data_IF_490020519439
#
_entry.id   IF_490020519439
#
_cell.length_a   1.000
_cell.length_b   1.000
_cell.length_c   1.000
_cell.angle_alpha   90.00
_cell.angle_beta   90.00
_cell.angle_gamma   90.00
#
_symmetry.space_group_name_H-M   'P 1'
#
loop_
_entity.id
_entity.type
_entity.pdbx_description
1 polymer ?
#
# COMPACT_ATOMS: atom_id res chain seq x y z
N UNK A 1 -22.50 -42.45 -37.80
CA UNK A 1 -21.02 -43.49 -37.73
C UNK A 1 -20.60 -43.84 -38.89
N UNK A 2 -19.32 -43.79 -39.49
CA UNK A 2 -19.01 -43.69 -40.59
C UNK A 2 -18.41 -45.32 -40.80
N UNK A 3 -19.22 -46.33 -40.43
CA UNK A 3 -18.46 -47.83 -40.35
C UNK A 3 -19.01 -47.99 -41.73
N UNK A 4 -19.56 -47.72 -42.65
CA UNK A 4 -19.42 -48.05 -43.83
C UNK A 4 -18.48 -47.63 -45.12
N UNK A 5 -17.76 -46.76 -44.70
CA UNK A 5 -16.15 -46.67 -45.16
C UNK A 5 -15.39 -47.09 -44.63
N UNK A 6 -15.76 -48.42 -43.34
CA UNK A 6 -14.88 -48.90 -43.31
C UNK A 6 -14.79 -49.90 -43.78
N UNK A 7 -13.73 -51.03 -44.13
CA UNK A 7 -13.48 -52.28 -44.83
C UNK A 7 -14.20 -53.23 -43.80
N UNK A 8 -15.25 -54.62 -44.49
CA UNK A 8 -16.12 -55.34 -43.52
C UNK A 8 -15.29 -55.94 -42.49
N UNK A 9 -14.08 -56.48 -42.15
CA UNK A 9 -13.23 -56.58 -41.48
C UNK A 9 -12.80 -55.69 -40.19
N UNK A 10 -13.10 -54.36 -40.37
CA UNK A 10 -12.65 -53.52 -39.54
C UNK A 10 -14.00 -52.68 -38.39
N UNK A 11 -15.14 -53.12 -39.42
CA UNK A 11 -16.36 -52.75 -38.83
C UNK A 11 -16.36 -52.89 -37.18
N UNK A 12 -16.33 -52.20 -36.28
CA UNK A 12 -17.16 -52.44 -34.69
C UNK A 12 -15.94 -52.00 -33.97
N UNK A 13 -14.70 -52.31 -34.66
CA UNK A 13 -13.28 -52.44 -33.91
C UNK A 13 -12.92 -51.22 -33.50
N UNK A 14 -13.36 -50.17 -33.47
CA UNK A 14 -12.91 -48.70 -33.31
C UNK A 14 -14.34 -47.92 -32.60
N UNK A 15 -15.15 -48.83 -32.12
CA UNK A 15 -16.60 -48.23 -31.34
C UNK A 15 -15.64 -48.16 -29.68
N UNK A 16 -15.68 -46.69 -29.52
CA UNK A 16 -15.20 -46.27 -27.80
C UNK A 16 -15.85 -46.28 -27.07
N UNK A 17 -16.14 -46.54 -26.40
CA UNK A 17 -17.03 -46.73 -25.31
C UNK A 17 -16.70 -45.43 -24.52
N UNK A 18 -16.92 -44.46 -24.08
CA UNK A 18 -16.08 -43.56 -22.95
C UNK A 18 -16.62 -43.91 -21.76
N UNK A 19 -15.43 -44.31 -21.35
CA UNK A 19 -15.55 -45.21 -19.63
C UNK A 19 -15.27 -43.70 -19.02
N UNK A 20 -16.32 -43.05 -18.35
CA UNK A 20 -15.91 -41.55 -17.30
C UNK A 20 -15.76 -42.09 -16.15
N UNK A 21 -14.44 -42.28 -15.88
CA UNK A 21 -13.32 -42.74 -14.38
C UNK A 21 -13.32 -41.20 -13.65
N UNK A 22 -13.55 -41.67 -12.47
CA UNK A 22 -13.35 -40.73 -11.26
C UNK A 22 -11.86 -39.89 -11.78
N UNK A 23 -11.74 -38.56 -11.47
CA UNK A 23 -9.99 -38.07 -11.75
C UNK A 23 -9.37 -39.04 -10.57
N UNK A 24 -8.00 -39.31 -10.90
CA UNK A 24 -7.19 -39.61 -10.16
C UNK A 24 -5.82 -38.77 -10.16
N UNK A 25 -5.61 -38.36 -9.35
CA UNK A 25 -3.97 -37.63 -8.79
C UNK A 25 -2.62 -38.60 -8.74
N UNK A 26 -1.69 -38.89 -9.64
CA UNK A 26 -1.21 -39.95 -9.58
C UNK A 26 -0.12 -38.96 -10.00
N UNK A 27 1.46 -38.85 -9.39
CA UNK A 27 2.66 -38.05 -9.30
C UNK A 27 3.16 -38.79 -10.03
N UNK A 28 3.39 -37.95 -11.36
CA UNK A 28 4.54 -38.92 -12.67
C UNK A 28 5.83 -37.95 -12.20
N UNK A 29 6.89 -38.80 -12.15
CA UNK A 29 8.20 -38.25 -12.88
C UNK A 29 8.08 -37.37 -14.17
N UNK A 30 8.86 -36.47 -13.77
CA UNK A 30 8.99 -35.42 -14.82
C UNK A 30 10.57 -35.84 -15.41
N UNK A 31 10.56 -36.08 -16.41
CA UNK A 31 12.26 -36.29 -17.34
C UNK A 31 12.27 -34.86 -17.08
N UNK A 32 14.01 -34.95 -16.72
CA UNK A 32 15.51 -33.81 -16.73
C UNK A 32 15.26 -33.72 -18.19
N UNK A 33 15.11 -32.89 -18.96
CA UNK A 33 14.93 -32.42 -20.14
C UNK A 33 16.31 -31.70 -20.64
N UNK A 34 16.83 -30.89 -19.44
CA UNK A 34 18.60 -30.34 -19.82
C UNK A 34 19.52 -29.79 -18.50
N UNK A 35 20.52 -30.08 -18.64
CA UNK A 35 21.06 -29.96 -17.55
C UNK A 35 22.98 -28.82 -18.16
N UNK A 36 22.20 -27.68 -17.99
CA UNK A 36 23.25 -26.83 -18.10
C UNK A 36 24.55 -26.51 -17.14
N UNK A 37 25.74 -26.12 -17.20
CA UNK A 37 26.46 -25.56 -16.51
C UNK A 37 26.54 -24.64 -16.31
N UNK A 38 26.12 -23.57 -15.59
CA UNK A 38 26.11 -22.01 -15.44
C UNK A 38 27.87 -21.58 -15.58
N UNK A 39 27.82 -21.01 -16.72
CA UNK A 39 29.02 -20.29 -17.13
C UNK A 39 29.86 -19.25 -15.84
N UNK A 40 30.67 -19.04 -15.53
CA UNK A 40 31.45 -18.31 -14.84
C UNK A 40 31.75 -17.13 -15.33
N UNK A 41 31.16 -16.34 -14.20
CA UNK A 41 30.71 -14.76 -14.56
C UNK A 41 32.20 -14.26 -14.53
N UNK A 42 32.83 -12.67 -15.05
CA UNK A 42 33.57 -12.31 -14.04
C UNK A 42 33.11 -12.36 -13.05
N UNK A 43 33.90 -12.44 -11.68
CA UNK A 43 34.10 -11.91 -10.60
C UNK A 43 34.97 -10.68 -10.40
N UNK A 44 33.64 -9.59 -10.22
CA UNK A 44 34.09 -8.12 -9.83
C UNK A 44 34.64 -7.84 -8.63
N UNK A 45 36.18 -7.32 -9.13
CA UNK A 45 36.86 -7.25 -7.75
C UNK A 45 36.72 -6.15 -6.51
N UNK A 46 35.51 -6.48 -6.05
CA UNK A 46 34.59 -5.31 -5.18
C UNK A 46 35.91 -5.02 -3.99
N UNK A 47 36.65 -4.17 -3.88
CA UNK A 47 37.14 -3.85 -2.49
C UNK A 47 36.08 -2.90 -1.95
N UNK A 48 36.24 -3.22 -0.37
CA UNK A 48 35.52 -1.94 0.10
C UNK A 48 37.14 -1.65 0.69
N UNK A 49 37.05 -0.18 0.80
CA UNK A 49 37.82 0.61 1.65
C UNK A 49 36.94 1.73 2.91
N UNK A 50 37.50 1.26 4.07
CA UNK A 50 37.33 1.70 4.68
C UNK A 50 37.77 3.08 5.40
N UNK A 51 37.97 4.54 5.26
CA UNK A 51 38.15 5.36 6.09
C UNK A 51 38.27 6.17 6.28
N UNK A 52 38.22 6.32 8.24
CA UNK A 52 37.33 7.31 9.12
C UNK A 52 36.51 7.20 9.08
N UNK A 53 35.39 6.32 8.98
CA UNK A 53 34.21 6.01 8.91
C UNK A 53 33.28 6.71 7.46
N UNK A 54 34.22 6.60 6.61
CA UNK A 54 33.38 7.24 4.74
C UNK A 54 33.53 5.35 4.42
N UNK A 55 32.59 5.06 3.89
CA UNK A 55 32.63 3.56 3.24
C UNK A 55 32.38 3.93 1.48
N UNK A 56 33.26 4.18 1.70
CA UNK A 56 34.21 4.01 -0.18
C UNK A 56 34.11 3.05 -0.80
N UNK A 57 33.43 2.50 -1.92
CA UNK A 57 33.97 1.90 -2.56
C UNK A 57 34.36 1.74 -4.10
N UNK A 58 35.16 0.85 -4.39
CA UNK A 58 36.33 1.39 -5.93
C UNK A 58 35.33 0.04 -6.46
N UNK A 59 34.33 0.47 -7.54
CA UNK A 59 34.36 -0.75 -8.77
C UNK A 59 35.23 -0.28 -9.95
N UNK A 60 35.75 -0.82 -10.97
CA UNK A 60 36.38 -0.79 -12.23
C UNK A 60 37.05 0.75 -12.10
N UNK A 61 37.96 1.11 -11.49
CA UNK A 61 38.32 2.26 -11.55
C UNK A 61 37.61 3.55 -11.30
N UNK A 62 36.54 3.22 -10.51
CA UNK A 62 35.62 4.38 -10.25
C UNK A 62 35.13 4.34 -8.78
N UNK A 63 35.81 5.50 -7.83
CA UNK A 63 34.97 5.74 -6.25
C UNK A 63 33.97 6.30 -6.64
N UNK A 64 33.23 5.28 -5.76
CA UNK A 64 31.67 5.88 -5.79
C UNK A 64 31.72 6.06 -4.10
N UNK A 65 31.75 7.64 -4.24
CA UNK A 65 31.17 8.21 -2.49
C UNK A 65 29.94 7.95 -1.76
N UNK A 66 29.95 7.34 -0.46
CA UNK A 66 28.85 7.24 -0.35
C UNK A 66 28.65 8.18 0.56
N UNK A 67 27.63 8.99 1.26
CA UNK A 67 27.36 9.85 2.17
C UNK A 67 27.78 9.08 3.38
N UNK A 68 28.46 9.81 4.39
CA UNK A 68 29.18 9.64 5.62
C UNK A 68 28.41 8.84 6.49
N UNK A 69 27.17 9.24 6.14
CA UNK A 69 25.96 8.21 7.15
C UNK A 69 25.80 7.43 7.16
N UNK A 70 26.59 6.12 7.43
CA UNK A 70 26.56 4.75 7.30
C UNK A 70 25.64 4.17 8.83
N UNK A 71 24.66 3.05 8.47
CA UNK A 71 24.38 2.16 9.68
C UNK A 71 25.25 1.09 9.96
N UNK A 72 25.16 1.37 11.33
CA UNK A 72 26.12 -0.04 12.03
C UNK A 72 25.14 -0.98 11.75
N UNK A 73 25.91 -2.42 11.23
CA UNK A 73 26.32 -3.94 11.40
C UNK A 73 26.32 -3.78 9.92
N UNK A 74 26.85 -3.47 8.86
CA UNK A 74 27.29 -3.77 7.88
C UNK A 74 26.60 -3.76 6.63
N UNK A 75 26.78 -3.98 5.08
CA UNK A 75 25.87 -3.82 4.46
C UNK A 75 24.61 -4.99 4.15
N UNK A 76 24.41 -6.06 5.10
CA UNK A 76 23.36 -7.04 5.09
C UNK A 76 21.58 -5.67 5.36
N UNK A 77 21.99 -5.19 5.93
CA UNK A 77 20.56 -4.41 6.72
C UNK A 77 20.09 -3.58 5.59
N UNK A 78 21.15 -2.90 4.48
CA UNK A 78 20.73 -2.55 3.22
C UNK A 78 20.38 -2.96 2.01
N UNK A 79 20.35 -4.19 1.91
CA UNK A 79 20.26 -5.40 0.98
C UNK A 79 18.81 -6.09 1.26
N UNK A 80 18.84 -6.58 2.88
CA UNK A 80 17.60 -7.82 3.09
C UNK A 80 16.47 -6.40 3.81
N UNK A 81 16.05 -5.57 4.01
CA UNK A 81 15.48 -4.67 4.41
C UNK A 81 14.53 -4.91 3.53
N UNK A 82 13.01 -4.39 3.58
CA UNK A 82 11.88 -4.15 2.55
C UNK A 82 11.84 -2.65 2.72
N UNK A 83 11.82 -2.10 3.99
CA UNK A 83 11.67 -0.75 4.01
C UNK A 83 13.01 0.48 4.62
N UNK A 84 13.57 1.11 4.36
CA UNK A 84 14.68 1.79 4.68
C UNK A 84 13.95 3.00 5.37
N UNK A 85 13.71 4.02 6.59
CA UNK A 85 13.11 4.71 6.88
C UNK A 85 14.41 6.11 7.40
N UNK A 86 14.74 6.77 6.76
CA UNK A 86 15.64 7.93 7.86
C UNK A 86 14.92 9.06 8.08
N UNK A 87 14.55 8.93 9.60
CA UNK A 87 14.28 10.03 10.71
C UNK A 87 15.17 11.01 11.36
N UNK A 88 15.23 12.40 10.75
CA UNK A 88 16.01 13.43 11.40
C UNK A 88 14.80 14.42 12.06
N UNK A 89 15.11 14.63 13.49
CA UNK A 89 14.86 16.26 13.94
C UNK A 89 14.95 17.38 13.10
N UNK A 90 13.96 17.92 13.30
CA UNK A 90 13.74 19.56 12.00
C UNK A 90 13.53 20.55 12.90
N UNK A 91 12.68 20.62 13.87
CA UNK A 91 12.26 22.18 14.97
C UNK A 91 12.13 21.32 16.44
N UNK A 92 12.16 21.77 17.10
CA UNK A 92 11.87 22.04 18.62
C UNK A 92 10.49 22.07 19.06
N UNK A 93 9.63 21.80 18.99
CA UNK A 93 8.41 22.28 20.13
C UNK A 93 8.48 22.95 21.11
N UNK A 94 8.12 24.55 21.46
CA UNK A 94 8.08 25.07 22.63
C UNK A 94 6.83 25.45 22.63
N UNK A 95 6.45 25.64 24.61
CA UNK A 95 5.40 26.33 24.41
C UNK A 95 5.83 27.05 25.69
N UNK A 96 5.31 28.12 24.46
CA UNK A 96 6.45 29.38 25.91
C UNK A 96 7.91 29.41 26.09
N UNK A 97 8.26 28.80 27.47
CA UNK A 97 9.68 28.85 27.78
C UNK A 97 10.02 27.25 27.83
N UNK A 98 9.02 26.43 27.51
CA UNK A 98 9.34 24.91 27.63
C UNK A 98 9.47 23.92 26.77
N UNK A 99 10.04 22.90 26.16
CA UNK A 99 10.37 22.26 24.97
C UNK A 99 9.35 21.50 25.11
N UNK A 100 8.31 21.29 24.63
CA UNK A 100 7.42 19.95 24.88
C UNK A 100 7.64 19.23 23.90
N UNK A 101 8.10 19.14 22.74
CA UNK A 101 8.26 18.22 21.44
C UNK A 101 9.06 18.13 20.03
N UNK A 102 9.45 17.56 18.98
CA UNK A 102 10.29 17.98 18.62
C UNK A 102 9.61 17.26 16.89
N UNK A 103 9.29 18.27 16.24
CA UNK A 103 8.99 18.16 14.65
C UNK A 103 10.16 17.13 14.21
N UNK A 104 9.63 16.23 13.62
CA UNK A 104 10.62 15.11 13.20
C UNK A 104 9.92 14.82 11.54
N UNK A 105 10.90 14.84 10.83
CA UNK A 105 11.18 14.42 8.98
C UNK A 105 11.63 13.09 9.13
N UNK A 106 10.70 11.96 8.26
CA UNK A 106 10.84 10.73 8.01
C UNK A 106 11.23 10.45 6.61
N UNK A 107 12.21 10.20 6.11
CA UNK A 107 12.09 10.04 4.69
C UNK A 107 12.50 8.47 4.30
N UNK A 108 11.75 8.14 3.43
CA UNK A 108 11.64 7.08 2.96
C UNK A 108 12.85 6.25 2.28
N UNK A 109 14.15 6.02 2.85
CA UNK A 109 15.15 5.57 1.67
C UNK A 109 15.24 4.56 0.44
N UNK A 110 14.36 3.54 1.40
CA UNK A 110 14.66 1.93 0.20
C UNK A 110 12.90 1.82 0.50
N UNK A 111 12.16 1.65 -0.30
CA UNK A 111 10.75 1.02 -0.59
C UNK A 111 10.82 -0.33 -2.09
N UNK A 112 10.91 -1.34 -1.32
CA UNK A 112 10.81 -2.00 -2.27
C UNK A 112 9.04 -2.67 -2.65
N UNK A 113 7.74 -2.19 -1.98
CA UNK A 113 6.50 -2.59 -1.97
C UNK A 113 5.67 -1.35 -2.70
N UNK A 114 6.05 -0.27 -2.58
CA UNK A 114 5.62 1.35 -3.02
C UNK A 114 6.78 2.37 -3.93
N UNK A 115 6.56 3.41 -4.53
CA UNK A 115 7.33 4.25 -4.54
C UNK A 115 8.49 4.76 -3.56
N UNK A 116 9.82 4.64 -3.90
CA UNK A 116 10.84 5.20 -2.59
C UNK A 116 10.93 6.66 -2.43
N UNK A 117 11.50 7.57 -1.62
CA UNK A 117 11.75 9.37 -1.49
C UNK A 117 10.81 9.87 -1.01
N UNK A 118 9.60 8.95 -0.42
CA UNK A 118 9.04 10.29 -0.28
C UNK A 118 9.02 10.65 1.04
N UNK A 119 8.32 11.68 1.38
CA UNK A 119 8.36 12.51 3.06
C UNK A 119 7.17 12.81 4.05
N UNK A 120 7.54 12.00 4.81
CA UNK A 120 6.54 12.40 5.95
C UNK A 120 6.85 13.35 7.01
N UNK A 121 6.25 14.09 7.53
CA UNK A 121 6.63 15.29 8.40
C UNK A 121 5.51 14.90 9.59
N UNK A 122 6.36 14.65 11.15
CA UNK A 122 5.12 14.50 12.20
C UNK A 122 5.44 15.43 13.53
N UNK A 123 4.91 15.56 14.65
CA UNK A 123 5.07 16.23 15.62
C UNK A 123 5.18 14.94 16.50
N UNK A 124 6.08 15.00 17.51
CA UNK A 124 6.71 14.01 18.55
C UNK A 124 6.55 14.99 19.56
N UNK A 125 5.59 14.47 20.50
CA UNK A 125 5.33 14.90 21.75
C UNK A 125 6.02 14.13 22.78
N UNK A 126 6.77 14.81 23.73
CA UNK A 126 7.02 14.07 25.00
C UNK A 126 6.19 13.75 26.05
N UNK A 127 6.25 12.42 26.28
CA UNK A 127 5.02 11.51 27.31
C UNK A 127 3.98 11.51 26.15
N UNK A 128 3.51 11.76 25.23
CA UNK A 128 2.65 11.05 24.59
C UNK A 128 2.93 10.78 22.95
N UNK A 129 3.98 10.85 23.00
CA UNK A 129 4.53 9.69 21.32
C UNK A 129 4.01 10.82 20.29
N UNK A 130 3.80 10.22 18.92
CA UNK A 130 3.41 10.53 18.08
C UNK A 130 2.25 11.26 17.93
N UNK A 131 1.75 12.17 17.74
CA UNK A 131 0.55 13.14 17.52
C UNK A 131 0.24 12.59 16.28
N UNK A 132 -0.97 11.72 16.38
CA UNK A 132 -2.13 11.16 15.03
C UNK A 132 -2.97 12.91 15.04
N UNK A 133 -3.47 13.41 15.83
CA UNK A 133 -4.43 14.18 15.62
C UNK A 133 -3.73 15.37 14.81
N UNK A 134 -2.64 15.66 15.17
CA UNK A 134 -1.66 16.87 14.80
C UNK A 134 -1.35 16.61 13.15
N UNK A 135 -1.23 15.56 13.00
CA UNK A 135 -0.52 14.87 11.68
C UNK A 135 -1.68 14.85 10.79
N UNK A 136 -2.92 13.88 11.25
CA UNK A 136 -4.30 14.47 10.39
C UNK A 136 -4.91 15.69 9.93
N UNK A 137 -4.43 16.52 10.86
CA UNK A 137 -4.71 17.87 10.62
C UNK A 137 -3.94 19.09 9.09
N UNK A 138 -2.45 18.27 9.84
CA UNK A 138 -1.90 18.90 8.45
C UNK A 138 -2.35 18.57 7.08
N UNK A 139 -2.50 16.94 7.19
CA UNK A 139 -2.70 16.29 6.09
C UNK A 139 -4.14 16.39 5.30
N UNK A 140 -5.40 16.78 6.28
CA UNK A 140 -6.03 17.21 5.82
C UNK A 140 -6.64 18.45 5.20
N UNK A 141 -4.80 19.75 5.51
CA UNK A 141 -5.31 21.04 5.29
C UNK A 141 -4.38 21.01 3.86
N UNK A 142 -3.82 20.14 3.58
CA UNK A 142 -2.97 19.95 2.33
C UNK A 142 -4.07 19.40 1.44
N UNK A 143 -4.56 18.54 1.67
CA UNK A 143 -5.83 18.21 0.96
C UNK A 143 -6.65 19.20 0.44
N UNK A 144 -7.29 20.05 0.86
CA UNK A 144 -8.18 20.54 1.08
C UNK A 144 -9.35 20.40 1.53
N UNK A 145 -9.48 19.41 2.16
CA UNK A 145 -10.64 19.07 3.23
C UNK A 145 -11.25 19.74 4.42
N UNK A 146 -10.49 20.23 5.06
CA UNK A 146 -10.36 21.42 6.45
C UNK A 146 -9.47 22.75 5.50
N UNK A 147 -10.20 23.59 5.73
CA UNK A 147 -9.65 25.00 5.43
C UNK A 147 -9.24 25.39 5.88
N UNK A 148 -8.11 26.33 6.33
CA UNK A 148 -7.46 27.56 6.88
C UNK A 148 -7.83 28.81 6.58
N UNK A 149 -8.30 29.84 7.24
CA UNK A 149 -9.15 31.18 6.95
C UNK A 149 -7.75 31.88 8.52
N UNK A 150 -6.88 32.02 7.84
CA UNK A 150 -5.90 32.70 8.53
C UNK A 150 -5.33 31.63 9.64
N UNK A 151 -6.01 32.44 10.92
CA UNK A 151 -5.76 31.34 11.82
C UNK A 151 -6.91 30.46 12.53
N UNK A 152 -7.89 30.81 11.72
CA UNK A 152 -9.37 29.84 11.89
C UNK A 152 -8.80 28.31 11.19
N UNK A 153 -9.43 27.07 11.65
CA UNK A 153 -9.59 26.19 10.89
C UNK A 153 -11.47 25.60 10.82
N UNK A 154 -11.87 25.60 9.81
CA UNK A 154 -13.01 25.22 9.22
C UNK A 154 -13.25 24.27 9.14
N UNK A 155 -14.72 22.95 8.90
CA UNK A 155 -14.51 21.85 8.85
C UNK A 155 -16.04 21.93 8.36
N UNK A 156 -16.38 21.41 6.85
CA UNK A 156 -17.50 21.41 6.13
C UNK A 156 -18.48 22.51 6.71
N UNK A 157 -18.19 23.74 7.20
CA UNK A 157 -19.24 25.12 7.84
C UNK A 157 -18.79 25.27 9.39
N UNK A 158 -18.32 24.03 9.74
CA UNK A 158 -18.05 24.35 10.94
C UNK A 158 -16.99 24.75 11.59
N UNK A 159 -16.48 25.52 12.71
CA UNK A 159 -15.35 26.34 12.75
C UNK A 159 -14.91 25.26 14.14
N UNK A 160 -13.77 24.85 13.75
CA UNK A 160 -12.86 23.61 15.01
C UNK A 160 -12.36 24.44 16.17
N UNK A 161 -11.77 25.16 15.45
CA UNK A 161 -11.05 26.66 16.32
C UNK A 161 -10.01 27.42 16.02
N UNK A 162 -9.53 28.66 16.73
CA UNK A 162 -8.50 28.71 16.28
C UNK A 162 -6.97 28.28 16.74
N UNK A 163 -6.04 28.46 15.76
CA UNK A 163 -4.38 27.77 16.17
C UNK A 163 -4.69 25.93 16.25
N UNK A 164 -3.22 25.74 15.77
CA UNK A 164 -2.99 24.72 15.58
C UNK A 164 -3.62 23.57 17.09
N UNK A 165 -3.09 24.39 18.16
CA UNK A 165 -2.73 23.24 19.74
C UNK A 165 -4.58 23.32 19.61
N UNK A 166 -5.47 24.12 19.29
CA UNK A 166 -6.46 24.22 20.10
C UNK A 166 -7.08 23.06 19.66
N UNK A 167 -7.33 23.06 17.87
CA UNK A 167 -7.68 22.13 17.08
C UNK A 167 -7.62 20.94 17.56
N UNK A 168 -6.01 20.57 17.49
CA UNK A 168 -5.63 19.49 18.43
C UNK A 168 -6.78 19.11 19.53
N UNK A 169 -6.79 19.55 20.77
CA UNK A 169 -7.11 19.21 21.74
C UNK A 169 -8.57 18.95 21.13
N UNK A 170 -9.25 19.49 20.31
CA UNK A 170 -10.36 19.49 20.25
C UNK A 170 -10.65 18.39 19.39
N UNK A 171 -9.54 18.02 18.76
CA UNK A 171 -9.77 16.52 17.47
C UNK A 171 -9.48 15.42 18.45
N UNK A 172 -8.62 15.75 19.75
CA UNK A 172 -8.50 14.45 20.70
C UNK A 172 -9.87 14.00 21.62
N UNK A 173 -10.94 15.26 21.84
CA UNK A 173 -11.76 15.24 22.67
C UNK A 173 -13.05 14.43 21.97
N UNK A 174 -12.79 14.81 20.46
CA UNK A 174 -13.52 14.05 19.33
C UNK A 174 -13.33 13.23 18.31
N UNK A 175 -13.72 11.86 19.12
CA UNK A 175 -12.84 10.67 18.29
C UNK A 175 -13.67 10.47 16.72
N UNK A 176 -14.94 10.75 16.77
CA UNK A 176 -16.11 10.12 16.08
C UNK A 176 -15.93 11.50 14.67
N UNK A 177 -15.19 12.56 14.75
CA UNK A 177 -14.67 13.42 13.79
C UNK A 177 -13.77 12.84 13.37
N UNK A 178 -12.59 12.76 14.16
CA UNK A 178 -11.23 12.12 13.11
C UNK A 178 -11.26 11.12 12.48
N UNK A 179 -12.29 10.07 13.49
CA UNK A 179 -12.37 9.17 12.32
C UNK A 179 -13.10 9.32 11.19
N UNK A 180 -14.09 10.52 10.54
CA UNK A 180 -14.46 10.65 9.75
C UNK A 180 -13.18 11.18 8.80
N UNK A 181 -12.83 12.30 9.24
CA UNK A 181 -12.03 13.16 8.61
C UNK A 181 -10.97 12.51 7.95
N UNK A 182 -10.37 10.96 8.73
CA UNK A 182 -9.40 10.24 8.40
C UNK A 182 -9.94 9.32 7.44
N UNK A 183 -11.19 8.94 7.21
CA UNK A 183 -11.51 8.06 6.09
C UNK A 183 -11.56 8.85 5.12
N UNK A 184 -12.32 10.30 4.77
CA UNK A 184 -12.40 10.90 3.99
C UNK A 184 -10.47 11.32 3.17
N UNK A 185 -9.40 11.57 3.74
CA UNK A 185 -8.26 11.73 3.84
C UNK A 185 -7.62 10.53 3.19
N UNK A 186 -8.10 9.42 3.43
CA UNK A 186 -7.64 8.24 2.65
C UNK A 186 -8.87 8.12 1.68
N UNK A 187 -9.82 7.87 1.59
CA UNK A 187 -10.00 8.26 0.28
C UNK A 187 -9.89 8.96 -0.50
N UNK A 188 -9.47 10.52 -0.16
CA UNK A 188 -8.48 11.64 -1.22
C UNK A 188 -7.00 11.23 -1.82
N UNK A 189 -6.45 10.06 -0.78
CA UNK A 189 -5.00 9.36 -0.99
C UNK A 189 -4.93 8.06 -1.76
N UNK A 190 -6.33 7.60 -1.77
CA UNK A 190 -6.53 6.63 -2.60
C UNK A 190 -6.32 5.11 -1.83
N UNK A 191 -6.16 5.86 -0.56
CA UNK A 191 -6.14 4.28 0.59
C UNK A 191 -7.29 4.04 0.88
N UNK A 192 -7.95 3.10 0.44
CA UNK A 192 -8.89 2.11 0.87
C UNK A 192 -9.92 1.83 -0.39
N UNK A 193 -10.58 0.95 -0.33
CA UNK A 193 -11.45 0.43 -1.02
C UNK A 193 -12.71 1.44 -0.95
N UNK A 194 -13.05 2.05 -1.83
CA UNK A 194 -14.34 2.74 -1.96
C UNK A 194 -15.68 1.70 -1.22
N UNK A 195 -15.73 1.60 0.47
CA UNK A 195 -17.21 0.49 0.45
C UNK A 195 -17.95 0.96 -0.88
N UNK A 196 -18.26 -0.16 -1.32
CA UNK A 196 -19.57 -0.65 -2.35
C UNK A 196 -20.42 0.02 -1.58
N UNK A 197 -21.32 1.18 -1.18
CA UNK A 197 -22.53 1.56 -1.17
C UNK A 197 -23.68 0.57 -1.89
N UNK A 198 -23.96 0.02 -0.87
CA UNK A 198 -25.12 -1.54 -1.70
C UNK A 198 -26.40 -0.54 -1.26
N UNK A 199 -26.35 0.85 -2.09
CA UNK A 199 -27.86 1.17 -2.90
C UNK A 199 -28.63 -0.45 -3.23
N UNK A 200 -29.18 -0.96 -2.66
CA UNK A 200 -30.00 -1.81 -3.11
C UNK A 200 -31.51 -0.78 -3.41
N UNK A 201 -31.62 -0.28 -4.46
CA UNK A 201 -32.91 0.73 -4.58
C UNK A 201 -34.25 -0.05 -3.99
N UNK A 202 -34.69 1.22 -3.76
CA UNK A 202 -35.87 1.12 -3.38
C UNK A 202 -36.80 1.71 -4.80
N UNK A 203 -37.19 0.51 -4.98
CA UNK A 203 -38.21 0.65 -6.13
C UNK A 203 -39.56 -0.03 -5.30
N UNK A 204 -40.47 1.09 -4.95
CA UNK A 204 -41.71 0.79 -5.03
C UNK A 204 -42.32 0.71 -6.58
N UNK A 205 -42.75 -0.27 -6.63
CA UNK A 205 -43.61 -0.97 -7.92
C UNK A 205 -44.72 -0.73 -7.58
N UNK A 206 -45.59 0.66 -8.01
CA UNK A 206 -46.98 0.33 -8.02
C UNK A 206 -47.49 -0.64 -8.41
N UNK A 207 -48.40 -1.54 -7.65
CA UNK A 207 -49.44 -2.66 -8.09
C UNK A 207 -50.62 -1.81 -9.03
N UNK A 208 -50.10 -2.01 -10.33
CA UNK A 208 -51.28 -1.72 -11.15
C UNK A 208 -52.11 -2.55 -11.49
N UNK A 209 -53.09 -3.44 -11.30
CA UNK A 209 -54.10 -4.66 -10.91
C UNK A 209 -54.79 -4.03 -12.37
N UNK A 210 -55.06 -5.09 -13.43
CA UNK A 210 -55.35 -4.76 -14.50
C UNK A 210 -56.00 -6.06 -15.48
N UNK A 211 -56.05 -7.55 -14.20
CA UNK A 211 -56.76 -8.34 -15.18
C UNK A 211 -58.22 -8.82 -14.46
N UNK A 212 -59.16 -7.44 -14.62
CA UNK A 212 -60.51 -8.08 -14.55
C UNK A 212 -61.42 -7.67 -15.55
N UNK A 213 -61.91 -8.01 -16.66
CA UNK A 213 -63.07 -7.89 -17.48
C UNK A 213 -62.34 -8.58 -18.80
N UNK A 214 -63.12 -9.52 -19.92
CA UNK A 214 -64.67 -9.68 -20.09
C UNK A 214 -64.58 -11.04 -20.76
N UNK A 215 -65.12 -12.03 -20.46
CA UNK A 215 -65.53 -13.22 -21.54
C UNK A 215 -65.65 -12.86 -23.18
N UNK A 216 -65.68 -13.40 -24.02
CA UNK A 216 -66.83 -13.87 -25.00
C UNK A 216 -65.57 -15.07 -26.06
N UNK A 217 -66.74 -15.83 -26.21
CA UNK A 217 -66.50 -16.87 -27.14
C UNK A 217 -66.02 -18.08 -26.79
#
# INVERSE_FOLDING_TARGET
SMQHKLLPKYRGRFDVQPVFAPERYELMPFPIVNVARKPKTRSMHRFDIEVEGSHNYFVDGTMVDNSPESTPGGRAVKFYSSVRLDIRRVETIKDGAEAVGNRARVKVVKNKCAPPFRQAEFDIMYGKGISREGSLLDVAVDLGIVKKSGAWFTYEGEQLGQGRENVKNFLAENIDLVFEISEKVRQAVGIGEPEATNESDNENDNVVDLRGADGAE
#
